data_IF_302577506884
#
_entry.id   IF_302577506884
#
_cell.length_a   1.000
_cell.length_b   1.000
_cell.length_c   1.000
_cell.angle_alpha   90.00
_cell.angle_beta   90.00
_cell.angle_gamma   90.00
#
_symmetry.space_group_name_H-M   'P 1'
#
loop_
_entity.id
_entity.type
_entity.pdbx_description
1 polymer ?
#
# COMPACT_ATOMS: atom_id res chain seq x y z
N UNK A 1 -21.21 40.68 41.83
CA UNK A 1 -22.55 40.70 42.23
C UNK A 1 -21.96 39.43 42.79
N UNK A 2 -21.70 38.92 43.71
CA UNK A 2 -22.70 38.57 45.11
C UNK A 2 -22.78 36.58 44.65
N UNK A 3 -22.59 35.55 45.63
CA UNK A 3 -22.36 35.71 47.06
C UNK A 3 -21.41 34.32 47.57
N UNK A 4 -20.92 34.46 48.79
CA UNK A 4 -20.60 33.08 49.21
C UNK A 4 -21.48 32.18 49.63
N UNK A 5 -21.25 30.87 49.98
CA UNK A 5 -21.94 30.28 51.50
C UNK A 5 -21.14 29.91 52.26
N UNK A 6 -20.67 29.98 52.90
CA UNK A 6 -20.04 28.99 53.79
C UNK A 6 -20.85 28.32 55.26
N UNK A 7 -20.74 27.26 55.66
CA UNK A 7 -21.44 26.60 56.90
C UNK A 7 -20.88 25.34 56.83
N UNK A 8 -19.55 25.18 57.86
CA UNK A 8 -19.34 25.09 59.03
C UNK A 8 -19.56 23.99 60.16
N UNK A 9 -19.03 23.24 60.54
CA UNK A 9 -18.73 22.16 62.04
C UNK A 9 -19.55 21.06 61.64
N UNK A 10 -19.00 19.80 62.38
CA UNK A 10 -18.67 19.76 63.33
C UNK A 10 -17.66 18.07 63.73
N UNK A 11 -16.26 18.32 64.00
CA UNK A 11 -15.86 16.86 64.84
C UNK A 11 -16.13 16.96 65.90
N UNK A 12 -15.88 15.22 65.89
CA UNK A 12 -15.69 14.86 67.73
C UNK A 12 -14.58 14.36 67.98
N UNK A 13 -13.43 14.96 68.67
CA UNK A 13 -12.62 14.38 69.39
C UNK A 13 -12.84 12.70 69.78
N UNK A 14 -12.22 11.70 69.78
CA UNK A 14 -11.71 10.79 70.32
C UNK A 14 -9.71 10.50 70.25
N UNK A 15 -9.92 11.26 71.84
CA UNK A 15 -8.63 10.79 72.04
C UNK A 15 -8.04 9.41 72.73
N UNK A 16 -7.55 8.33 72.13
CA UNK A 16 -7.37 7.55 73.28
C UNK A 16 -6.24 6.22 72.34
N UNK A 17 -5.08 6.67 73.45
CA UNK A 17 -4.12 5.04 73.80
C UNK A 17 -3.64 4.52 72.56
N UNK A 18 -3.00 4.34 72.04
CA UNK A 18 -1.57 3.70 71.86
C UNK A 18 0.17 4.17 71.91
N UNK A 19 0.31 4.32 73.82
CA UNK A 19 2.02 3.95 73.30
C UNK A 19 2.67 2.44 73.84
N UNK A 20 3.16 1.90 72.57
CA UNK A 20 3.92 0.77 72.86
C UNK A 20 4.04 0.04 71.70
N UNK A 21 4.71 0.15 70.78
CA UNK A 21 5.10 -1.43 69.92
C UNK A 21 6.14 -0.27 68.69
N UNK A 22 7.44 0.27 68.76
CA UNK A 22 8.12 0.85 67.73
C UNK A 22 9.41 0.14 67.65
N UNK A 23 9.85 -1.12 68.20
CA UNK A 23 10.59 -1.67 67.83
C UNK A 23 10.19 -2.73 66.59
N UNK A 24 10.54 -2.97 65.53
CA UNK A 24 10.67 -3.57 64.48
C UNK A 24 11.42 -3.32 63.18
N UNK A 25 12.66 -3.66 62.98
CA UNK A 25 13.81 -3.49 62.44
C UNK A 25 13.37 -3.36 61.13
N UNK A 26 12.92 -2.32 60.47
CA UNK A 26 12.87 -2.68 58.78
C UNK A 26 13.40 -2.88 57.77
N UNK A 27 12.74 -4.13 57.57
CA UNK A 27 13.03 -4.90 56.16
C UNK A 27 13.56 -4.15 55.18
N UNK A 28 15.12 -3.61 54.94
CA UNK A 28 15.00 -3.33 53.64
C UNK A 28 14.65 -4.16 52.81
N UNK A 29 13.78 -3.58 52.14
CA UNK A 29 13.65 -4.69 50.89
C UNK A 29 14.12 -3.79 49.91
N UNK A 30 15.14 -4.66 49.32
CA UNK A 30 15.95 -4.22 48.40
C UNK A 30 15.15 -4.22 46.70
N UNK A 31 14.77 -3.48 46.68
CA UNK A 31 13.75 -2.76 44.94
C UNK A 31 14.80 -3.50 44.33
N UNK A 32 13.89 -4.91 43.15
CA UNK A 32 14.06 -5.47 41.94
C UNK A 32 14.17 -4.08 41.03
N UNK A 33 15.38 -3.35 40.72
CA UNK A 33 15.64 -3.05 39.46
C UNK A 33 14.88 -3.41 38.45
N UNK A 34 13.68 -2.36 38.23
CA UNK A 34 12.80 -3.13 36.98
C UNK A 34 13.37 -3.02 35.80
N UNK A 35 12.76 -4.02 35.15
CA UNK A 35 13.30 -4.82 33.81
C UNK A 35 12.78 -3.31 32.87
N UNK A 36 14.36 -2.40 32.28
CA UNK A 36 13.90 -1.62 31.62
C UNK A 36 13.21 -1.64 30.75
N UNK A 37 11.83 -0.61 30.52
CA UNK A 37 10.67 -0.50 29.95
C UNK A 37 11.09 -0.34 28.25
N UNK A 38 10.66 -1.51 27.78
CA UNK A 38 11.25 -1.22 26.54
C UNK A 38 9.74 -0.40 25.83
N UNK A 39 9.22 0.77 25.61
CA UNK A 39 8.38 1.40 24.62
C UNK A 39 8.12 0.52 23.51
N UNK A 40 6.52 0.18 23.30
CA UNK A 40 6.64 -0.32 22.25
C UNK A 40 6.48 0.32 21.05
N UNK A 41 7.20 0.41 19.76
CA UNK A 41 7.24 1.13 19.07
C UNK A 41 5.55 1.21 18.77
N UNK A 42 5.47 2.74 17.92
CA UNK A 42 4.09 1.62 17.58
C UNK A 42 3.50 1.29 16.30
N UNK A 43 2.89 0.41 16.77
CA UNK A 43 2.02 -0.73 15.81
C UNK A 43 1.64 0.09 14.59
N UNK A 44 2.62 -0.11 12.90
CA UNK A 44 2.20 0.26 11.92
C UNK A 44 0.74 -0.94 11.81
N UNK A 45 -0.35 0.24 12.03
CA UNK A 45 -1.51 -0.81 11.86
C UNK A 45 -1.49 -1.02 10.62
N UNK A 46 -1.86 -2.44 10.58
CA UNK A 46 -1.75 -3.07 8.90
C UNK A 46 -3.39 -3.25 8.94
N UNK A 47 -3.41 -3.04 7.55
CA UNK A 47 -5.30 -3.17 7.09
C UNK A 47 -5.17 -4.56 6.17
N UNK A 48 -6.17 -5.70 6.36
CA UNK A 48 -6.44 -6.71 5.39
C UNK A 48 -7.36 -6.00 4.22
N UNK A 49 -6.45 -5.89 3.14
CA UNK A 49 -7.83 -6.00 1.83
C UNK A 49 -7.78 -7.09 1.14
N UNK A 50 -8.89 -7.27 1.32
CA UNK A 50 -10.37 -8.17 -0.01
C UNK A 50 -10.33 -7.40 -1.36
N UNK A 51 -9.73 -7.93 -2.56
CA UNK A 51 -9.68 -7.45 -3.98
C UNK A 51 -10.75 -8.62 -4.37
N UNK A 52 -12.04 -8.04 -5.02
CA UNK A 52 -12.85 -8.89 -5.56
C UNK A 52 -13.01 -8.22 -7.36
N UNK A 53 -12.81 -9.08 -8.28
CA UNK A 53 -13.44 -8.63 -9.19
C UNK A 53 -14.24 -9.88 -9.94
N UNK A 54 -15.04 -9.32 -11.39
CA UNK A 54 -15.99 -9.97 -12.11
C UNK A 54 -15.62 -9.90 -13.16
N UNK A 55 -15.44 -10.15 -14.16
CA UNK A 55 -15.37 -10.29 -15.74
C UNK A 55 -16.54 -11.03 -16.44
N UNK A 56 -17.69 -10.47 -16.96
CA UNK A 56 -19.02 -11.19 -17.41
C UNK A 56 -18.98 -11.14 -19.14
N UNK A 57 -18.24 -11.93 -19.74
CA UNK A 57 -18.21 -12.01 -21.15
C UNK A 57 -17.50 -12.86 -21.68
N UNK A 58 -16.90 -12.74 -23.10
CA UNK A 58 -16.51 -13.65 -23.51
C UNK A 58 -14.52 -13.45 -23.62
N UNK A 59 -14.45 -13.70 -22.90
CA UNK A 59 -12.45 -13.22 -23.48
C UNK A 59 -12.02 -13.92 -22.91
N UNK A 60 -10.78 -14.22 -23.49
CA UNK A 60 -9.26 -15.19 -22.71
C UNK A 60 -7.99 -14.24 -22.29
N UNK A 61 -7.63 -14.39 -21.58
CA UNK A 61 -6.19 -14.15 -21.29
C UNK A 61 -6.51 -12.51 -20.29
N UNK A 62 -7.73 -13.00 -19.77
CA UNK A 62 -8.27 -11.86 -18.67
C UNK A 62 -7.09 -11.80 -17.55
N UNK A 63 -6.78 -11.02 -17.41
CA UNK A 63 -5.46 -10.59 -15.59
C UNK A 63 -5.79 -9.71 -15.30
N UNK A 64 -6.01 -9.93 -13.70
CA UNK A 64 -6.18 -9.38 -12.58
C UNK A 64 -4.63 -8.63 -12.05
N UNK A 65 -4.61 -7.73 -11.67
CA UNK A 65 -3.33 -7.45 -11.07
C UNK A 65 -3.88 -6.63 -9.59
N UNK A 66 -3.06 -6.90 -8.80
CA UNK A 66 -3.76 -5.89 -7.02
C UNK A 66 -2.08 -6.06 -6.29
N UNK A 67 -2.46 -5.20 -5.08
CA UNK A 67 -1.58 -5.22 -4.68
C UNK A 67 -1.38 -6.38 -3.50
N UNK A 68 -0.28 -7.08 -3.20
CA UNK A 68 -0.44 -7.59 -2.26
C UNK A 68 -0.06 -7.72 -1.03
N UNK A 69 1.07 -6.71 -1.15
CA UNK A 69 1.14 -5.29 -0.07
C UNK A 69 1.80 -4.03 -0.75
N UNK A 70 2.48 -3.28 0.45
CA UNK A 70 2.88 -2.28 0.14
C UNK A 70 3.64 -1.88 -1.04
N UNK A 71 4.53 -3.19 -1.54
CA UNK A 71 5.77 -2.48 -2.45
C UNK A 71 5.64 -3.40 -4.12
N UNK A 72 4.68 -5.01 -3.47
CA UNK A 72 4.55 -5.56 -4.34
C UNK A 72 3.11 -5.73 -5.04
N UNK A 73 2.98 -6.53 -6.09
CA UNK A 73 2.15 -6.54 -7.24
C UNK A 73 1.97 -7.92 -7.29
N UNK A 74 1.29 -8.52 -7.28
CA UNK A 74 0.34 -9.81 -8.26
C UNK A 74 -0.42 -9.94 -8.95
N UNK A 75 0.01 -10.63 -9.70
CA UNK A 75 -0.73 -10.56 -10.99
C UNK A 75 -1.59 -12.40 -11.17
N UNK A 76 -3.11 -12.62 -11.43
CA UNK A 76 -3.85 -13.69 -11.59
C UNK A 76 -4.28 -13.41 -12.79
N UNK A 77 -4.59 -15.13 -13.46
CA UNK A 77 -5.10 -15.21 -14.57
C UNK A 77 -6.84 -15.59 -13.85
N UNK A 78 -8.15 -15.33 -13.98
CA UNK A 78 -8.76 -15.64 -13.43
C UNK A 78 -9.43 -16.67 -14.31
N UNK A 79 -10.38 -17.45 -13.91
CA UNK A 79 -11.35 -18.35 -14.21
C UNK A 79 -12.69 -17.37 -15.39
N UNK A 80 -12.70 -17.80 -16.73
CA UNK A 80 -13.47 -16.83 -17.52
C UNK A 80 -15.25 -17.32 -17.24
N UNK A 81 -15.29 -18.25 -16.31
CA UNK A 81 -16.57 -18.87 -16.52
C UNK A 81 -17.67 -17.78 -15.73
N UNK A 82 -18.73 -17.36 -16.68
CA UNK A 82 -19.87 -16.26 -16.31
C UNK A 82 -20.37 -16.64 -14.37
N UNK A 83 -20.19 -15.61 -14.00
CA UNK A 83 -20.81 -14.96 -13.16
C UNK A 83 -20.07 -15.60 -11.65
N UNK A 84 -18.18 -16.12 -11.95
CA UNK A 84 -17.44 -15.87 -11.00
C UNK A 84 -16.69 -15.12 -10.59
N UNK A 85 -16.79 -14.95 -9.45
CA UNK A 85 -15.97 -13.87 -8.78
C UNK A 85 -14.63 -13.84 -8.70
N UNK A 86 -13.27 -13.87 -8.83
CA UNK A 86 -11.79 -13.44 -8.73
C UNK A 86 -11.98 -12.89 -7.18
N UNK A 87 -11.27 -13.73 -6.36
CA UNK A 87 -11.32 -13.06 -4.58
C UNK A 87 -9.66 -13.19 -4.30
N UNK A 88 -9.16 -12.30 -4.08
CA UNK A 88 -7.52 -12.57 -3.25
C UNK A 88 -7.64 -11.11 -2.48
N UNK A 89 -6.49 -11.89 -1.07
CA UNK A 89 -6.64 -11.03 -0.07
C UNK A 89 -5.03 -10.20 -0.29
N UNK A 90 -4.67 -9.47 0.35
CA UNK A 90 -3.52 -8.90 0.44
C UNK A 90 -3.65 -8.36 2.15
N UNK A 91 -2.46 -7.09 2.64
CA UNK A 91 -1.88 -6.46 4.38
C UNK A 91 -1.48 -5.31 3.15
N UNK A 92 -1.73 -3.84 3.41
CA UNK A 92 -1.16 -3.15 3.43
C UNK A 92 -1.06 -2.16 4.56
N UNK A 93 -0.19 -0.83 4.35
CA UNK A 93 0.02 0.07 5.87
C UNK A 93 -1.05 0.93 5.75
N UNK A 94 -0.95 1.67 4.76
CA UNK A 94 -1.99 2.38 4.22
C UNK A 94 -2.82 1.90 3.13
N UNK A 95 -4.61 1.77 3.70
CA UNK A 95 -5.76 1.50 3.13
C UNK A 95 -5.66 2.39 1.74
N UNK A 96 -5.63 3.80 1.64
CA UNK A 96 -5.37 4.44 0.43
C UNK A 96 -4.60 4.27 -0.97
N UNK A 97 -3.54 3.22 -0.88
CA UNK A 97 -2.79 2.42 -1.43
C UNK A 97 -3.12 1.10 -1.96
N UNK A 98 -4.18 0.91 -1.22
CA UNK A 98 -4.65 -0.35 -1.88
C UNK A 98 -5.13 -0.26 -3.69
N UNK A 99 -4.87 -0.87 -4.76
CA UNK A 99 -5.21 -0.96 -5.36
C UNK A 99 -5.37 -2.50 -6.33
N UNK A 100 -6.33 -2.16 -7.70
CA UNK A 100 -6.28 -3.54 -8.53
C UNK A 100 -6.49 -2.94 -10.01
N UNK A 101 -6.03 -3.97 -10.82
CA UNK A 101 -6.29 -3.23 -12.07
C UNK A 101 -6.57 -4.96 -12.87
N UNK A 102 -7.79 -4.94 -13.92
CA UNK A 102 -8.99 -5.90 -14.56
C UNK A 102 -8.56 -5.75 -15.67
N UNK A 103 -8.14 -6.60 -16.95
CA UNK A 103 -7.85 -6.06 -17.69
C UNK A 103 -8.11 -7.32 -18.87
N UNK A 104 -8.72 -7.26 -19.79
CA UNK A 104 -8.84 -8.26 -20.98
C UNK A 104 -8.61 -7.84 -21.90
N UNK A 105 -7.93 -8.97 -23.14
CA UNK A 105 -7.06 -8.44 -24.04
C UNK A 105 -8.33 -8.35 -25.22
N UNK A 106 -8.14 -7.75 -26.41
CA UNK A 106 -8.09 -7.35 -27.78
C UNK A 106 -8.39 -8.99 -28.26
N UNK A 107 -9.29 -9.36 -29.14
CA UNK A 107 -10.86 -8.29 -29.42
C UNK A 107 -12.30 -8.38 -28.74
N UNK A 108 -11.90 -8.75 -27.18
CA UNK A 108 -12.88 -9.32 -26.20
C UNK A 108 -13.26 -8.33 -26.01
N UNK A 109 -14.58 -8.53 -25.34
CA UNK A 109 -15.87 -7.78 -24.88
C UNK A 109 -16.63 -8.24 -23.66
N UNK A 110 -16.51 -7.78 -22.57
CA UNK A 110 -17.11 -8.40 -21.43
C UNK A 110 -17.30 -6.83 -20.43
N UNK A 111 -18.65 -6.93 -19.43
CA UNK A 111 -18.64 -6.22 -18.45
C UNK A 111 -17.54 -6.67 -17.70
N UNK A 112 -16.31 -5.36 -16.83
CA UNK A 112 -15.67 -5.59 -16.06
C UNK A 112 -16.16 -5.17 -14.31
N UNK A 113 -16.15 -5.62 -13.99
CA UNK A 113 -16.70 -5.15 -12.20
C UNK A 113 -15.13 -5.30 -11.48
N UNK A 114 -14.74 -4.58 -10.49
CA UNK A 114 -14.07 -4.60 -9.33
C UNK A 114 -14.24 -3.95 -8.17
N UNK A 115 -14.12 -4.64 -7.03
CA UNK A 115 -14.31 -4.15 -5.46
C UNK A 115 -13.34 -4.25 -4.93
N UNK A 116 -12.76 -3.01 -3.55
CA UNK A 116 -12.21 -3.03 -3.14
C UNK A 116 -12.50 -2.90 -1.52
N UNK A 117 -12.15 -3.92 -0.73
CA UNK A 117 -12.63 -3.69 0.99
C UNK A 117 -11.32 -4.07 1.61
N UNK A 118 -11.20 -3.05 2.68
CA UNK A 118 -9.85 -3.07 3.63
C UNK A 118 -10.95 -2.76 4.57
N UNK A 119 -10.22 -4.18 5.84
CA UNK A 119 -11.18 -4.00 6.77
C UNK A 119 -12.82 -4.49 6.47
N UNK A 120 -12.72 -5.24 5.51
CA UNK A 120 -14.46 -5.53 4.93
C UNK A 120 -15.37 -4.50 4.75
N UNK A 121 -14.69 -2.94 4.24
CA UNK A 121 -15.39 -2.08 3.73
C UNK A 121 -14.90 -1.76 2.29
N UNK A 122 -16.03 -1.44 2.25
CA UNK A 122 -15.56 -1.11 0.46
C UNK A 122 -15.12 0.38 0.44
N UNK A 123 -13.83 0.00 -0.01
CA UNK A 123 -13.29 1.99 -0.27
C UNK A 123 -13.04 1.88 -1.59
N UNK A 124 -13.41 1.11 -2.58
CA UNK A 124 -13.34 1.62 -3.92
C UNK A 124 -14.21 0.50 -5.12
N UNK A 125 -14.87 1.15 -5.89
CA UNK A 125 -15.78 -0.26 -6.63
C UNK A 125 -15.83 0.33 -8.09
N UNK A 126 -15.85 0.10 -9.14
CA UNK A 126 -15.30 0.63 -10.70
C UNK A 126 -16.38 -0.84 -11.88
N UNK A 127 -17.22 -0.17 -12.44
CA UNK A 127 -17.77 -0.82 -13.60
C UNK A 127 -17.45 -0.53 -14.74
N UNK A 128 -17.28 -0.93 -15.61
CA UNK A 128 -17.13 -0.82 -17.01
C UNK A 128 -17.49 -1.72 -18.13
N UNK A 129 -18.09 -1.23 -19.34
CA UNK A 129 -18.47 -2.48 -20.45
C UNK A 129 -17.14 -2.14 -21.63
N UNK A 130 -16.80 -3.08 -21.97
CA UNK A 130 -15.52 -3.34 -22.85
C UNK A 130 -16.47 -3.49 -24.03
N UNK A 131 -16.46 -2.46 -25.15
CA UNK A 131 -17.30 -3.36 -26.29
C UNK A 131 -16.48 -3.93 -27.11
N UNK A 132 -16.45 -4.62 -27.97
CA UNK A 132 -15.66 -5.58 -28.97
C UNK A 132 -15.51 -4.07 -30.17
N UNK A 133 -14.30 -4.50 -30.19
CA UNK A 133 -13.82 -3.81 -31.77
C UNK A 133 -13.24 -4.30 -32.81
N UNK A 134 -13.57 -3.99 -33.92
CA UNK A 134 -12.84 -4.78 -35.44
C UNK A 134 -11.38 -4.68 -35.45
N UNK A 135 -11.07 -3.33 -34.91
CA UNK A 135 -9.75 -3.28 -35.23
C UNK A 135 -8.70 -3.09 -34.11
N UNK A 136 -7.56 -3.03 -34.14
CA UNK A 136 -6.55 -3.05 -32.40
C UNK A 136 -6.82 -1.46 -32.62
N UNK A 137 -7.09 -1.24 -31.14
CA UNK A 137 -6.97 -0.08 -31.11
C UNK A 137 -5.17 0.50 -31.15
N UNK A 138 -5.17 1.30 -31.74
CA UNK A 138 -3.92 1.88 -32.39
C UNK A 138 -3.33 3.30 -31.24
N UNK A 139 -4.29 3.82 -30.61
CA UNK A 139 -3.94 5.37 -30.00
C UNK A 139 -4.72 5.17 -28.29
N UNK A 140 -5.05 3.52 -28.03
CA UNK A 140 -5.93 3.32 -26.44
C UNK A 140 -5.18 2.36 -26.25
N UNK A 141 -4.24 2.47 -25.40
CA UNK A 141 -3.09 1.29 -24.81
C UNK A 141 -4.04 0.95 -23.67
N UNK A 142 -4.69 1.16 -23.11
CA UNK A 142 -5.89 1.47 -21.76
C UNK A 142 -6.83 0.05 -22.07
N UNK A 143 -7.44 -0.36 -23.75
CA UNK A 143 -8.29 -0.71 -24.39
C UNK A 143 -8.20 -2.18 -23.42
N UNK A 144 -9.98 -2.52 -22.58
CA UNK A 144 -9.93 -3.77 -22.00
C UNK A 144 -9.20 -3.80 -20.28
N UNK A 145 -9.11 -2.26 -19.90
CA UNK A 145 -8.69 -2.46 -18.61
C UNK A 145 -9.47 -1.44 -17.77
N UNK A 146 -9.38 -1.95 -16.56
CA UNK A 146 -10.53 -1.19 -15.72
C UNK A 146 -9.25 -1.30 -14.22
N UNK A 147 -8.96 -0.03 -14.37
CA UNK A 147 -7.86 0.43 -12.75
C UNK A 147 -9.25 0.64 -11.49
N UNK A 148 -9.05 -0.02 -10.63
CA UNK A 148 -9.95 0.61 -9.38
C UNK A 148 -8.69 0.68 -8.10
N UNK A 149 -9.14 1.75 -7.13
CA UNK A 149 -8.56 2.09 -6.16
C UNK A 149 -7.17 3.04 -6.59
N UNK A 150 -5.99 2.84 -5.57
CA UNK A 150 -4.85 2.82 -5.90
C UNK A 150 -3.97 2.76 -7.50
N UNK A 151 -3.22 3.76 -7.95
CA UNK A 151 -2.54 3.05 -9.33
C UNK A 151 -1.67 1.83 -9.07
N UNK A 152 -1.48 1.21 -10.23
CA UNK A 152 -0.86 0.14 -9.48
C UNK A 152 0.44 0.13 -10.28
N UNK A 153 1.08 1.28 -9.59
CA UNK A 153 2.78 1.38 -9.86
C UNK A 153 3.66 0.96 -8.36
N UNK A 154 4.23 -0.20 -8.75
CA UNK A 154 5.55 -0.49 -7.79
C UNK A 154 6.33 1.19 -8.33
N UNK A 155 6.48 1.98 -6.87
CA UNK A 155 7.21 3.49 -7.19
C UNK A 155 8.09 3.56 -7.53
N UNK A 156 8.55 3.91 -9.02
CA UNK A 156 9.17 4.17 -9.89
C UNK A 156 9.42 5.32 -9.87
N UNK A 157 10.68 5.95 -9.33
CA UNK A 157 10.17 7.78 -9.24
C UNK A 157 10.18 7.81 -10.36
N UNK A 158 9.42 8.90 -10.32
CA UNK A 158 8.65 9.42 -11.79
C UNK A 158 9.60 10.91 -11.64
N UNK A 159 10.97 10.68 -12.35
CA UNK A 159 11.89 11.94 -12.67
C UNK A 159 10.94 12.75 -13.19
N UNK A 160 10.03 13.53 -12.76
CA UNK A 160 9.50 14.95 -13.56
C UNK A 160 10.74 15.19 -14.39
N UNK A 161 10.55 14.89 -15.65
CA UNK A 161 11.96 15.38 -16.69
C UNK A 161 11.52 17.37 -16.62
N UNK A 162 12.33 17.85 -15.94
CA UNK A 162 12.56 19.38 -15.33
C UNK A 162 11.96 20.49 -16.83
N UNK A 163 11.14 21.06 -16.53
CA UNK A 163 10.83 21.69 -17.20
C UNK A 163 11.54 22.97 -17.92
N UNK A 164 12.60 22.61 -18.60
CA UNK A 164 14.01 23.53 -18.99
C UNK A 164 13.16 24.60 -19.84
N UNK A 165 13.39 25.93 -19.61
CA UNK A 165 12.35 26.79 -20.62
C UNK A 165 13.50 26.77 -21.67
N UNK A 166 12.88 27.25 -22.74
CA UNK A 166 13.85 27.16 -24.30
C UNK A 166 14.57 28.65 -24.40
N UNK A 167 15.96 28.31 -24.47
CA UNK A 167 16.96 29.43 -24.56
C UNK A 167 18.47 29.27 -23.34
N UNK A 168 19.04 28.41 -24.01
CA UNK A 168 20.55 28.80 -23.55
C UNK A 168 21.15 27.58 -24.30
N UNK A 169 22.32 28.35 -25.00
CA UNK A 169 22.94 28.06 -26.39
C UNK A 169 23.78 26.73 -25.80
N UNK A 170 24.08 26.01 -26.87
CA UNK A 170 25.38 24.42 -26.09
C UNK A 170 25.60 24.38 -27.11
N UNK A 171 27.15 24.75 -27.27
CA UNK A 171 28.22 24.80 -29.14
C UNK A 171 27.71 23.39 -29.11
N UNK A 172 27.95 23.39 -31.21
CA UNK A 172 28.06 21.95 -31.61
C UNK A 172 29.17 20.87 -31.01
N UNK A 173 28.91 19.58 -31.03
CA UNK A 173 29.70 18.89 -31.06
C UNK A 173 30.97 18.89 -31.39
N UNK A 174 32.62 18.79 -31.14
CA UNK A 174 33.96 18.27 -31.72
C UNK A 174 33.53 17.65 -32.43
N UNK A 175 34.43 17.48 -33.86
CA UNK A 175 34.27 16.03 -34.73
C UNK A 175 35.21 14.89 -33.66
N UNK A 176 34.58 13.36 -33.45
CA UNK A 176 35.29 12.55 -33.66
C UNK A 176 36.18 11.94 -34.34
N UNK A 177 37.36 11.54 -33.79
CA UNK A 177 38.37 11.33 -34.64
C UNK A 177 38.54 9.87 -35.13
N UNK A 178 38.37 9.22 -36.38
CA UNK A 178 37.97 8.16 -36.58
C UNK A 178 39.20 6.90 -36.80
N UNK A 179 39.63 6.77 -35.23
CA UNK A 179 40.80 5.74 -35.26
C UNK A 179 40.59 5.18 -34.31
N UNK A 180 39.66 3.84 -33.88
CA UNK A 180 39.65 3.00 -32.63
C UNK A 180 39.52 1.67 -33.72
N UNK A 181 40.63 0.99 -33.73
CA UNK A 181 40.09 -0.58 -34.87
C UNK A 181 39.32 -1.35 -33.30
N UNK A 182 38.35 -2.27 -34.02
CA UNK A 182 37.86 -3.21 -33.33
C UNK A 182 38.30 -4.07 -32.81
N UNK A 183 38.36 -4.84 -31.23
CA UNK A 183 38.84 -6.07 -31.39
C UNK A 183 38.64 -7.21 -31.63
N UNK A 184 39.41 -8.23 -31.86
CA UNK A 184 39.27 -9.32 -33.27
C UNK A 184 38.62 -10.27 -32.60
N UNK A 185 37.92 -11.16 -33.06
CA UNK A 185 37.08 -12.53 -32.67
C UNK A 185 37.83 -13.63 -32.40
N UNK A 186 37.89 -14.36 -31.18
CA UNK A 186 38.78 -15.92 -30.99
C UNK A 186 38.75 -16.78 -31.75
N UNK A 187 39.35 -17.13 -32.60
CA UNK A 187 38.68 -18.01 -33.90
C UNK A 187 38.85 -19.82 -33.03
N UNK A 188 37.54 -20.71 -33.77
CA UNK A 188 37.31 -22.12 -33.02
C UNK A 188 38.98 -23.16 -33.24
N UNK A 189 38.59 -24.36 -31.91
CA UNK A 189 39.80 -25.09 -31.84
C UNK A 189 39.69 -25.66 -32.63
N UNK A 190 41.19 -25.86 -33.40
CA UNK A 190 41.28 -27.46 -33.94
C UNK A 190 41.58 -28.40 -33.20
N UNK A 191 40.72 -29.92 -33.48
CA UNK A 191 41.20 -31.11 -33.46
C UNK A 191 40.24 -32.01 -34.01
#
# INVERSE_FOLDING_TARGET
MSSAKYVWGVLPALAGLLTGALLIPAAAHADPEAPPQVEPLPDQQLHNVTYRARIDGVSRNATIAYKIDDQNINTADPSMLPGRIFEATGVVSNPETAGMAVRIDWPYSANLHCEILVDDQVVAQADTFVGPRLTRPKDDPNYGSLPCGAPLSNSVPVTVPDTVPPGADTAPPAPVDPAVPAPAEPAPPVT
#
